data_IF_045621665607
#
_entry.id   IF_045621665607
#
_cell.length_a   1.000
_cell.length_b   1.000
_cell.length_c   1.000
_cell.angle_alpha   90.00
_cell.angle_beta   90.00
_cell.angle_gamma   90.00
#
_symmetry.space_group_name_H-M   'P 1'
#
loop_
_entity.id
_entity.type
_entity.pdbx_description
1 polymer ?
#
# COMPACT_ATOMS: atom_id res chain seq x y z
N UNK A 1 9.16 -3.87 15.61
CA UNK A 1 8.77 -2.71 15.45
C UNK A 1 8.36 -2.38 14.21
N UNK A 2 9.67 -2.08 12.71
CA UNK A 2 9.33 -2.26 11.92
C UNK A 2 8.69 -2.65 10.38
N UNK A 3 8.44 -3.94 10.65
CA UNK A 3 7.66 -4.55 10.32
C UNK A 3 6.10 -4.59 10.29
N UNK A 4 5.43 -4.53 11.97
CA UNK A 4 4.53 -3.97 12.17
C UNK A 4 3.86 -2.77 11.54
N UNK A 5 4.45 -1.45 11.62
CA UNK A 5 4.64 -0.35 11.19
C UNK A 5 4.47 -0.59 9.30
N UNK A 6 5.12 -1.42 8.64
CA UNK A 6 4.84 -1.34 7.32
C UNK A 6 3.51 -2.39 7.37
N UNK A 7 3.27 -3.60 7.85
CA UNK A 7 1.94 -3.85 7.27
C UNK A 7 0.83 -2.87 7.86
N UNK A 8 1.06 -2.30 9.24
CA UNK A 8 -0.19 -1.39 8.98
C UNK A 8 -0.05 -0.71 8.17
N UNK A 9 0.64 0.42 7.52
CA UNK A 9 0.71 1.49 6.56
C UNK A 9 0.38 0.99 4.96
N UNK A 10 0.57 -0.22 4.91
CA UNK A 10 -0.27 -1.28 3.38
C UNK A 10 -1.78 -1.49 3.99
N UNK A 11 -2.70 -1.69 4.91
CA UNK A 11 -3.44 -1.85 5.45
C UNK A 11 -3.91 -0.58 5.30
N UNK A 12 -3.55 0.93 5.94
CA UNK A 12 -3.97 2.16 5.80
C UNK A 12 -4.31 2.72 4.06
N UNK A 13 -3.17 2.17 3.59
CA UNK A 13 -3.42 2.75 2.31
C UNK A 13 -4.28 2.03 1.48
N UNK A 14 -4.62 0.91 1.69
CA UNK A 14 -5.52 -0.05 0.70
C UNK A 14 -7.02 0.61 1.93
N UNK A 15 -7.21 0.74 2.56
CA UNK A 15 -8.22 1.20 2.95
C UNK A 15 -8.60 2.88 1.89
N UNK A 16 -8.04 3.71 2.60
CA UNK A 16 -7.95 4.59 1.90
C UNK A 16 -8.28 4.85 0.13
N UNK A 17 -7.78 3.74 -0.39
CA UNK A 17 -7.41 3.77 -1.74
C UNK A 17 -8.95 3.21 -2.41
N UNK A 18 -9.53 2.26 -1.20
CA UNK A 18 -10.95 1.53 -1.52
C UNK A 18 -11.81 2.62 -1.19
N UNK A 19 -11.77 3.34 -0.25
CA UNK A 19 -12.70 4.71 0.18
C UNK A 19 -12.84 5.50 -1.14
N UNK A 20 -11.20 5.76 -1.63
CA UNK A 20 -10.88 6.86 -2.65
C UNK A 20 -11.68 6.46 -3.74
N UNK A 21 -12.03 5.21 -4.32
CA UNK A 21 -12.23 4.68 -5.46
C UNK A 21 -13.97 4.64 -5.27
N UNK A 22 -14.42 4.43 -3.91
CA UNK A 22 -16.01 4.36 -3.28
C UNK A 22 -16.64 5.71 -3.94
N UNK A 23 -16.00 6.72 -3.41
CA UNK A 23 -16.32 8.42 -3.44
C UNK A 23 -16.24 8.32 -4.78
N UNK A 24 -15.31 8.60 -5.88
CA UNK A 24 -15.50 8.83 -7.11
C UNK A 24 -16.70 7.86 -7.61
N UNK A 25 -16.73 6.85 -7.53
CA UNK A 25 -18.01 6.21 -7.96
C UNK A 25 -19.13 6.77 -7.88
N UNK A 26 -19.17 6.79 -6.39
CA UNK A 26 -20.44 8.01 -6.23
C UNK A 26 -20.55 9.19 -6.81
N UNK A 27 -19.49 9.87 -7.32
CA UNK A 27 -19.47 11.30 -8.09
C UNK A 27 -19.99 11.22 -9.46
N UNK A 28 -19.24 9.98 -10.21
CA UNK A 28 -19.10 10.03 -11.25
C UNK A 28 -20.63 9.08 -12.03
N UNK A 29 -21.01 8.24 -11.03
CA UNK A 29 -21.98 7.33 -11.59
C UNK A 29 -21.64 5.90 -12.11
N UNK A 30 -20.33 6.22 -12.87
CA UNK A 30 -19.51 5.18 -13.51
C UNK A 30 -18.38 4.26 -13.09
N UNK A 31 -18.16 3.40 -13.60
CA UNK A 31 -16.47 2.95 -12.84
C UNK A 31 -15.86 2.38 -14.04
N UNK A 32 -14.48 3.10 -14.60
CA UNK A 32 -14.08 3.25 -15.83
C UNK A 32 -12.94 2.13 -15.39
N UNK A 33 -12.43 1.51 -16.17
CA UNK A 33 -11.55 0.44 -16.12
C UNK A 33 -10.57 0.50 -15.25
N UNK A 34 -9.93 1.67 -15.56
CA UNK A 34 -8.53 2.32 -14.13
C UNK A 34 -9.19 1.90 -13.22
N UNK A 35 -10.29 2.57 -13.14
CA UNK A 35 -10.79 2.33 -11.17
C UNK A 35 -11.14 0.34 -10.81
N UNK A 36 -11.53 0.16 -12.05
CA UNK A 36 -11.53 -1.40 -11.36
C UNK A 36 -10.11 -2.17 -11.32
N UNK A 37 -9.11 -1.65 -11.90
CA UNK A 37 -7.45 -2.00 -11.44
C UNK A 37 -7.46 -1.23 -10.48
N UNK A 38 -7.54 -0.26 -10.19
CA UNK A 38 -7.07 0.20 -8.77
C UNK A 38 -7.73 -0.56 -7.62
N UNK A 39 -9.25 -0.85 -7.78
CA UNK A 39 -9.88 -2.01 -6.72
C UNK A 39 -9.13 -2.79 -6.35
N UNK A 40 -9.13 -3.83 -7.67
CA UNK A 40 -8.50 -5.03 -7.40
C UNK A 40 -7.21 -4.86 -6.50
N UNK A 41 -6.41 -3.95 -7.05
CA UNK A 41 -4.86 -4.19 -6.44
C UNK A 41 -4.65 -3.33 -5.20
N UNK A 42 -6.33 -2.49 -4.57
CA UNK A 42 -6.05 -2.27 -3.75
C UNK A 42 -6.37 -3.73 -2.35
N UNK A 43 -7.65 -4.31 -2.75
CA UNK A 43 -8.34 -5.68 -2.38
C UNK A 43 -6.91 -6.52 -2.32
N UNK A 44 -6.36 -6.90 -3.01
CA UNK A 44 -4.71 -7.47 -3.22
C UNK A 44 -3.91 -7.19 -1.78
N UNK A 45 -3.75 -5.97 -2.05
CA UNK A 45 -2.84 -4.91 -0.80
C UNK A 45 -3.50 -5.33 0.36
N UNK A 46 -5.36 -5.32 0.60
CA UNK A 46 -5.67 -5.52 1.80
C UNK A 46 -5.58 -6.95 2.74
N UNK A 47 -6.03 -7.65 1.53
CA UNK A 47 -5.70 -9.43 1.77
C UNK A 47 -4.51 -9.94 2.12
N UNK A 48 -3.66 -8.95 1.22
CA UNK A 48 -1.79 -9.65 1.73
C UNK A 48 -1.55 -9.22 3.17
N UNK A 49 -1.67 -8.02 3.14
CA UNK A 49 -1.53 -7.21 4.25
C UNK A 49 -2.07 -8.03 6.04
N UNK A 50 -3.29 -8.85 5.41
CA UNK A 50 -4.05 -9.74 6.74
C UNK A 50 -3.43 -10.53 7.01
N UNK A 51 -2.96 -11.43 5.71
CA UNK A 51 -1.91 -12.21 5.93
C UNK A 51 -0.87 -12.47 6.17
N UNK A 52 0.14 -11.20 6.02
CA UNK A 52 1.33 -10.64 6.61
C UNK A 52 1.22 -10.38 8.17
N UNK A 53 -0.04 -9.84 8.61
CA UNK A 53 -0.43 -9.58 10.10
C UNK A 53 -0.55 -11.15 10.79
N UNK A 54 -1.36 -12.04 10.01
CA UNK A 54 -1.63 -13.34 10.78
C UNK A 54 -0.25 -13.98 11.26
N UNK A 55 0.85 -13.93 10.07
CA UNK A 55 1.57 -14.98 9.56
C UNK A 55 2.98 -13.89 10.41
N UNK A 56 2.72 -12.24 11.01
CA UNK A 56 4.05 -11.65 11.56
C UNK A 56 5.00 -12.39 11.84
N UNK A 57 5.22 -13.12 12.90
CA UNK A 57 6.34 -13.61 13.50
C UNK A 57 7.09 -14.75 12.48
N UNK A 58 6.69 -15.53 11.55
CA UNK A 58 7.24 -16.01 10.77
C UNK A 58 7.81 -15.19 9.63
N UNK A 59 6.91 -14.35 8.94
CA UNK A 59 7.84 -13.30 8.09
C UNK A 59 9.06 -12.05 8.55
N UNK A 60 8.52 -11.83 10.30
CA UNK A 60 9.32 -10.56 10.78
C UNK A 60 11.00 -11.07 10.63
N UNK A 61 11.71 -12.01 10.72
CA UNK A 61 13.18 -12.55 10.62
C UNK A 61 13.38 -12.40 9.27
N UNK A 62 12.71 -12.81 8.17
CA UNK A 62 12.96 -12.84 6.55
C UNK A 62 13.09 -11.19 6.04
N UNK A 63 12.45 -10.43 6.86
CA UNK A 63 11.85 -8.71 6.81
C UNK A 63 13.07 -8.04 7.27
N UNK A 64 13.30 -8.34 8.32
CA UNK A 64 14.78 -7.87 8.89
C UNK A 64 15.92 -7.87 8.33
N UNK A 65 16.56 -9.64 7.37
CA UNK A 65 17.52 -9.84 6.43
C UNK A 65 17.06 -8.96 5.72
N UNK A 66 16.38 -9.14 5.10
CA UNK A 66 16.23 -8.00 3.50
C UNK A 66 16.54 -6.85 3.81
N UNK A 67 15.83 -6.08 5.03
CA UNK A 67 16.13 -4.93 5.61
C UNK A 67 17.49 -4.17 6.06
N UNK A 68 17.85 -5.02 6.33
CA UNK A 68 19.76 -4.84 6.63
C UNK A 68 20.52 -5.22 5.64
N UNK A 69 19.79 -6.18 4.59
CA UNK A 69 20.96 -5.87 2.99
C UNK A 69 20.43 -4.58 1.89
N UNK A 70 19.13 -4.41 2.55
CA UNK A 70 18.59 -3.34 1.21
C UNK A 70 19.92 -2.33 1.98
N UNK A 71 19.78 -1.76 3.25
CA UNK A 71 20.01 -0.91 4.25
C UNK A 71 21.78 -0.74 4.05
N UNK A 72 22.29 -1.94 3.63
CA UNK A 72 23.83 -1.72 3.49
C UNK A 72 23.99 -1.08 2.09
N UNK A 73 23.19 -2.06 1.10
CA UNK A 73 23.65 -1.13 -0.75
C UNK A 73 22.92 0.29 -0.78
N UNK A 74 21.60 0.86 -0.13
CA UNK A 74 21.22 1.59 -0.62
C UNK A 74 21.29 3.05 0.70
N UNK A 75 21.73 2.67 1.71
CA UNK A 75 21.69 3.40 3.03
C UNK A 75 20.68 3.76 3.89
N UNK A 76 19.17 3.34 3.18
CA UNK A 76 18.28 3.50 3.44
C UNK A 76 17.29 2.58 4.23
N UNK A 77 16.61 2.69 4.92
CA UNK A 77 15.70 1.29 5.57
C UNK A 77 14.66 1.28 4.56
N UNK A 78 14.34 -0.30 4.58
CA UNK A 78 13.19 -0.68 3.57
C UNK A 78 12.00 0.01 3.54
N UNK A 79 11.43 0.19 5.21
CA UNK A 79 10.32 0.76 5.59
C UNK A 79 9.88 2.10 4.89
N UNK A 80 11.18 2.57 4.84
CA UNK A 80 11.31 4.36 4.24
C UNK A 80 11.04 4.25 2.61
N UNK A 81 11.61 2.94 2.54
CA UNK A 81 10.99 3.18 0.44
C UNK A 81 9.88 2.72 0.41
N UNK A 82 9.62 1.96 0.68
CA UNK A 82 8.02 1.10 1.04
C UNK A 82 7.00 2.59 1.09
N UNK A 83 7.53 3.31 2.15
CA UNK A 83 6.66 4.05 2.24
C UNK A 83 6.47 5.62 1.64
N UNK A 84 7.53 5.77 0.98
CA UNK A 84 7.71 6.94 -0.15
C UNK A 84 7.18 6.51 -1.62
N UNK A 85 7.07 4.99 -1.88
CA UNK A 85 6.58 4.50 -3.03
C UNK A 85 5.05 4.77 -2.68
N UNK A 86 4.47 4.20 -1.35
CA UNK A 86 2.87 3.99 -1.45
C UNK A 86 2.22 5.49 -1.15
N UNK A 87 3.17 6.28 -0.46
CA UNK A 87 3.03 7.53 -0.55
C UNK A 87 3.09 8.73 -2.07
N UNK A 88 3.76 8.14 -2.91
CA UNK A 88 4.11 8.43 -4.24
C UNK A 88 2.36 7.85 -5.11
N UNK A 89 2.63 6.84 -4.98
CA UNK A 89 1.33 6.18 -5.65
C UNK A 89 -0.06 6.85 -5.34
N UNK A 90 -0.15 7.31 -3.70
CA UNK A 90 -1.25 7.41 -3.16
C UNK A 90 -1.35 9.26 -4.10
N UNK A 91 -0.48 9.92 -4.37
CA UNK A 91 -0.28 11.40 -4.45
C UNK A 91 -0.74 11.24 -6.30
N UNK A 92 -0.32 10.61 -6.70
CA UNK A 92 -0.97 10.18 -8.08
C UNK A 92 -2.48 9.88 -8.23
N UNK A 93 -2.95 9.00 -7.17
CA UNK A 93 -4.02 9.04 -7.00
C UNK A 93 -5.25 10.15 -6.90
N UNK A 94 -4.52 10.73 -6.07
CA UNK A 94 -5.40 12.25 -5.83
C UNK A 94 -5.29 13.53 -7.15
N UNK A 95 -4.02 13.48 -7.68
CA UNK A 95 -4.01 14.10 -8.66
C UNK A 95 -4.94 13.86 -9.64
N UNK A 96 -4.84 12.25 -10.50
CA UNK A 96 -6.48 12.05 -10.99
C UNK A 96 -7.51 12.04 -10.55
N UNK A 97 -7.74 11.80 -9.93
CA UNK A 97 -9.18 12.23 -8.67
C UNK A 97 -9.64 13.33 -8.87
N UNK A 98 -8.33 14.60 -8.27
CA UNK A 98 -8.76 16.01 -8.83
C UNK A 98 -9.09 16.85 -9.72
N UNK A 99 -8.20 15.84 -11.39
CA UNK A 99 -8.29 16.16 -12.91
C UNK A 99 -10.09 15.67 -13.40
N UNK A 100 -10.51 14.51 -12.79
CA UNK A 100 -12.11 14.13 -13.32
C UNK A 100 -13.42 14.61 -12.65
#
# INVERSE_FOLDING_TARGET
MGFLTLIISILIFSIVTLAMNIVLWLKTKQLYAPDIIRLTGAIICLISSGILLMFKDKFEPAYNNLTVTIGQYTGASLNIIILCLLGFFLLIAIYNAIRL
#
